data_IF_176539286909
#
_entry.id   IF_176539286909
#
_cell.length_a   1.000
_cell.length_b   1.000
_cell.length_c   1.000
_cell.angle_alpha   90.00
_cell.angle_beta   90.00
_cell.angle_gamma   90.00
#
_symmetry.space_group_name_H-M   'P 1'
#
loop_
_entity.id
_entity.type
_entity.pdbx_description
1 polymer ?
#
# COMPACT_ATOMS: atom_id res chain seq x y z
N UNK A 1 10.18 2.30 32.57
CA UNK A 1 10.08 1.44 31.69
C UNK A 1 11.19 1.42 30.51
N UNK A 2 11.91 0.74 30.14
CA UNK A 2 13.01 0.96 28.96
C UNK A 2 12.03 0.28 27.76
N UNK A 3 12.49 1.07 26.82
CA UNK A 3 11.29 0.44 25.28
C UNK A 3 12.52 -0.27 24.43
N UNK A 4 12.31 -1.14 24.35
CA UNK A 4 13.49 -2.76 23.65
C UNK A 4 13.84 -1.59 22.31
N UNK A 5 15.07 -1.87 22.48
CA UNK A 5 15.83 -1.73 21.45
C UNK A 5 15.03 -2.14 19.75
N UNK A 6 14.65 -0.68 19.23
CA UNK A 6 13.78 -0.88 17.91
C UNK A 6 12.44 -2.03 18.11
N UNK A 7 11.89 -1.14 17.51
CA UNK A 7 10.25 -2.07 17.34
C UNK A 7 10.05 -2.60 16.36
N UNK A 8 10.48 -3.89 16.34
CA UNK A 8 9.73 -4.92 15.55
C UNK A 8 8.62 -4.99 15.10
N UNK A 9 8.02 -4.69 14.22
CA UNK A 9 6.51 -4.72 13.92
C UNK A 9 6.77 -5.93 12.35
N UNK A 10 5.28 -7.06 12.40
CA UNK A 10 4.97 -7.80 11.19
C UNK A 10 4.65 -7.19 10.58
N UNK A 11 4.43 -7.05 9.33
CA UNK A 11 3.46 -6.11 8.25
C UNK A 11 2.64 -7.31 7.24
N UNK A 12 1.63 -7.44 7.32
CA UNK A 12 0.85 -8.04 6.63
C UNK A 12 0.09 -8.00 5.81
N UNK A 13 0.34 -8.57 4.36
CA UNK A 13 -0.25 -7.70 3.30
C UNK A 13 -0.99 -9.15 2.74
N UNK A 14 -2.16 -8.49 2.06
CA UNK A 14 -2.62 -9.25 1.10
C UNK A 14 -2.16 -9.58 -0.60
N UNK A 15 -1.69 -11.16 -0.42
CA UNK A 15 -0.94 -11.53 -1.81
C UNK A 15 -1.46 -10.93 -3.08
N UNK A 16 -3.22 -11.00 -3.05
CA UNK A 16 -3.64 -10.23 -4.00
C UNK A 16 -3.76 -8.97 -4.05
N UNK A 17 -2.99 -7.87 -3.75
CA UNK A 17 -3.47 -6.39 -3.13
C UNK A 17 -2.16 -5.69 -3.87
N UNK A 18 -1.81 -5.34 -5.04
CA UNK A 18 -0.68 -5.57 -5.44
C UNK A 18 -0.30 -3.53 -5.11
N UNK A 19 -1.13 -2.71 -4.57
CA UNK A 19 -1.09 -1.09 -3.79
C UNK A 19 -1.01 -1.63 -2.83
N UNK A 20 -1.13 -2.52 -1.83
CA UNK A 20 -1.00 -2.64 -0.45
C UNK A 20 1.00 -2.97 -0.40
N UNK A 21 0.89 -4.12 -1.30
CA UNK A 21 2.44 -4.44 -1.54
C UNK A 21 3.38 -3.45 -1.42
N UNK A 22 2.77 -2.70 -2.68
CA UNK A 22 3.87 -1.37 -3.12
C UNK A 22 3.75 -0.35 -1.97
N UNK A 23 2.89 -0.02 -1.05
CA UNK A 23 2.91 0.84 0.01
C UNK A 23 3.60 0.39 1.37
N UNK A 24 3.18 -1.09 1.38
CA UNK A 24 4.34 -1.72 2.17
C UNK A 24 5.81 -1.98 2.27
N UNK A 25 6.14 -2.09 0.83
CA UNK A 25 7.48 -1.67 0.69
C UNK A 25 7.81 -0.20 1.08
N UNK A 26 7.38 1.08 0.55
CA UNK A 26 7.46 1.94 0.86
C UNK A 26 7.75 2.80 2.21
N UNK A 27 6.13 2.14 2.89
CA UNK A 27 6.69 1.86 4.54
C UNK A 27 8.19 1.14 5.33
N UNK A 28 8.31 0.53 4.70
CA UNK A 28 9.34 -0.50 5.34
C UNK A 28 10.88 0.43 5.00
N UNK A 29 10.72 1.10 3.70
CA UNK A 29 11.89 1.89 3.49
C UNK A 29 11.99 3.44 3.85
N UNK A 30 10.83 3.78 4.02
CA UNK A 30 10.81 5.18 4.48
C UNK A 30 10.95 4.87 6.69
N UNK A 31 10.58 3.78 6.84
CA UNK A 31 11.18 3.42 8.15
C UNK A 31 12.39 3.71 8.62
N UNK A 32 13.68 3.32 8.10
CA UNK A 32 14.26 3.71 7.80
C UNK A 32 15.56 2.57 9.20
N UNK A 33 14.70 1.55 9.76
CA UNK A 33 14.90 0.46 10.47
C UNK A 33 13.96 0.51 12.11
N UNK A 34 13.63 1.66 12.14
CA UNK A 34 12.55 1.83 13.10
C UNK A 34 11.15 2.61 13.40
N UNK A 35 10.34 1.70 13.31
CA UNK A 35 10.34 0.43 13.84
C UNK A 35 10.99 -0.26 12.49
N UNK A 36 11.76 -2.02 13.28
CA UNK A 36 12.30 -2.53 12.07
C UNK A 36 10.56 -3.09 11.36
N UNK A 37 10.23 -3.03 10.31
CA UNK A 37 9.45 -3.37 9.65
C UNK A 37 9.58 -4.68 8.80
N UNK A 38 9.28 -6.09 8.83
CA UNK A 38 9.46 -7.24 8.13
C UNK A 38 8.20 -7.75 7.63
N UNK A 39 8.00 -7.38 6.69
CA UNK A 39 6.61 -7.79 5.36
C UNK A 39 6.44 -9.31 4.71
N UNK A 40 5.09 -9.58 5.15
CA UNK A 40 4.89 -10.72 4.82
C UNK A 40 3.35 -10.95 3.73
N UNK A 41 3.37 -11.53 2.51
CA UNK A 41 2.16 -11.68 1.96
C UNK A 41 1.30 -12.72 2.79
N UNK A 42 0.03 -12.40 2.66
CA UNK A 42 -0.84 -13.59 3.02
C UNK A 42 -1.52 -13.99 2.47
N UNK A 43 -2.22 -15.15 2.06
CA UNK A 43 -3.94 -15.47 0.91
C UNK A 43 -4.58 -14.64 2.01
N UNK A 44 -5.60 -13.99 1.22
CA UNK A 44 -6.95 -13.22 1.78
C UNK A 44 -8.25 -14.77 2.10
N UNK A 45 -8.19 -15.60 1.56
CA UNK A 45 -9.06 -17.14 1.10
C UNK A 45 -8.74 -17.74 2.17
N UNK A 46 -7.52 -18.18 2.80
CA UNK A 46 -6.77 -18.64 3.66
C UNK A 46 -5.49 -18.18 4.75
N UNK A 47 -5.53 -16.99 5.32
CA UNK A 47 -4.55 -16.44 5.93
C UNK A 47 -3.96 -17.51 6.65
N UNK A 48 -2.89 -17.39 6.28
CA UNK A 48 -1.37 -18.29 7.57
C UNK A 48 -0.10 -16.89 8.03
N UNK A 49 -0.43 -16.64 8.89
CA UNK A 49 0.52 -15.81 9.51
C UNK A 49 1.45 -16.42 10.17
N UNK A 50 2.98 -16.20 10.39
CA UNK A 50 4.01 -16.81 11.12
C UNK A 50 4.10 -16.35 12.42
N UNK A 51 4.16 -17.20 13.36
CA UNK A 51 4.21 -17.15 14.51
C UNK A 51 5.49 -15.97 14.95
N UNK A 52 5.06 -15.28 16.31
CA UNK A 52 5.76 -14.25 16.57
C UNK A 52 6.95 -14.85 17.03
N UNK A 53 8.03 -14.07 16.55
CA UNK A 53 9.62 -14.24 17.42
C UNK A 53 9.82 -13.30 18.39
N UNK A 54 10.14 -12.26 18.13
CA UNK A 54 10.92 -11.24 18.25
C UNK A 54 9.77 -10.09 18.29
N UNK A 55 8.88 -9.57 17.46
CA UNK A 55 7.98 -8.93 17.11
C UNK A 55 7.12 -7.88 18.22
N UNK A 56 7.12 -7.08 17.94
CA UNK A 56 5.69 -5.99 19.11
C UNK A 56 3.87 -6.41 18.86
N UNK A 57 4.18 -6.80 17.47
CA UNK A 57 2.87 -6.78 17.10
C UNK A 57 2.64 -7.09 15.32
N UNK A 58 1.39 -6.85 15.03
CA UNK A 58 1.20 -6.60 13.43
C UNK A 58 0.91 -5.29 12.90
N UNK A 59 1.05 -5.22 12.01
CA UNK A 59 0.29 -3.77 11.06
C UNK A 59 -0.37 -4.41 9.55
N UNK A 60 -1.63 -4.24 9.86
CA UNK A 60 -2.12 -4.79 8.40
C UNK A 60 -1.98 -3.88 7.17
N UNK A 61 -1.57 -3.90 6.34
CA UNK A 61 -1.74 -2.93 4.85
C UNK A 61 -2.78 -3.78 3.83
N UNK A 62 -3.48 -2.88 3.40
CA UNK A 62 -4.39 -3.15 2.54
C UNK A 62 -4.80 -1.94 1.48
N UNK A 63 -5.31 -1.95 0.37
CA UNK A 63 -5.74 -1.08 -0.25
C UNK A 63 -7.27 -0.64 -0.64
N UNK A 64 -8.12 0.22 -0.34
CA UNK A 64 -9.69 0.52 -0.06
C UNK A 64 -10.11 -0.10 -1.45
N UNK A 65 -11.13 -0.58 -0.77
CA UNK A 65 -12.44 -1.19 -1.96
C UNK A 65 -12.27 -2.57 -2.27
N UNK A 66 -11.71 -3.17 -1.79
CA UNK A 66 -11.42 -4.69 -2.59
C UNK A 66 -11.68 -5.83 -1.53
N UNK A 67 -12.16 -5.44 -0.12
CA UNK A 67 -12.06 -6.22 1.14
C UNK A 67 -13.53 -6.60 1.70
N UNK A 68 -14.25 -7.54 1.77
CA UNK A 68 -15.40 -7.39 3.23
C UNK A 68 -14.96 -7.41 4.39
N UNK A 69 -15.78 -7.33 5.52
CA UNK A 69 -15.50 -7.31 6.52
C UNK A 69 -15.21 -8.97 6.88
N UNK A 70 -15.92 -10.13 6.27
CA UNK A 70 -15.11 -11.45 6.99
C UNK A 70 -13.50 -11.57 6.42
N UNK A 71 -13.34 -11.31 5.15
CA UNK A 71 -11.81 -10.87 4.86
C UNK A 71 -10.70 -10.53 5.63
N UNK A 72 -11.09 -9.39 6.57
CA UNK A 72 -10.54 -8.70 7.16
C UNK A 72 -10.43 -9.16 8.22
N UNK A 73 -11.58 -9.85 9.04
CA UNK A 73 -11.62 -10.49 10.41
C UNK A 73 -10.78 -11.99 9.98
N UNK A 74 -11.13 -12.71 8.96
CA UNK A 74 -9.93 -13.62 8.82
C UNK A 74 -8.44 -13.32 8.77
N UNK A 75 -8.03 -12.21 8.90
CA UNK A 75 -6.39 -11.77 8.29
C UNK A 75 -5.99 -11.56 9.78
N UNK A 76 -7.28 -10.65 10.50
CA UNK A 76 -6.95 -10.09 12.00
C UNK A 76 -7.03 -11.48 13.24
N UNK A 77 -7.62 -12.50 12.73
CA UNK A 77 -7.86 -14.11 12.86
C UNK A 77 -6.73 -15.00 13.50
N UNK A 78 -6.03 -14.51 11.86
CA UNK A 78 -4.74 -15.49 11.38
C UNK A 78 -3.60 -14.84 12.05
N UNK A 79 -3.93 -13.53 12.37
CA UNK A 79 -2.56 -12.18 13.10
C UNK A 79 -2.83 -12.64 15.00
N UNK A 80 -3.79 -12.82 15.20
CA UNK A 80 -4.29 -13.28 16.80
C UNK A 80 -3.54 -14.91 16.84
N UNK A 81 -4.06 -15.82 15.74
CA UNK A 81 -3.32 -17.05 16.02
C UNK A 81 -2.40 -17.50 16.05
N UNK A 82 -1.64 -16.60 14.97
CA UNK A 82 0.15 -16.41 15.07
C UNK A 82 0.89 -15.53 16.29
N UNK A 83 -0.34 -15.39 17.47
CA UNK A 83 0.27 -14.45 18.67
C UNK A 83 0.77 -12.92 18.52
N UNK A 84 0.13 -12.61 17.10
CA UNK A 84 0.21 -11.01 16.94
C UNK A 84 -0.97 -10.03 17.41
N UNK A 85 -0.70 -8.46 18.05
CA UNK A 85 -1.81 -8.00 18.46
C UNK A 85 -1.62 -7.17 17.37
N UNK A 86 -3.03 -6.86 16.48
CA UNK A 86 -3.06 -5.94 15.64
C UNK A 86 -2.83 -4.74 16.32
N UNK A 87 -1.58 -4.05 15.93
CA UNK A 87 -1.45 -2.11 15.92
C UNK A 87 -1.92 -1.42 15.49
N UNK A 88 -1.96 -1.47 14.46
CA UNK A 88 -2.78 -0.58 13.31
C UNK A 88 -2.95 -1.27 11.74
N UNK A 89 -3.45 -0.25 11.51
CA UNK A 89 -4.35 -0.87 10.00
C UNK A 89 -4.01 0.31 9.22
N UNK A 90 -3.35 0.31 7.68
CA UNK A 90 -3.36 1.03 7.04
C UNK A 90 -3.91 0.82 5.46
N UNK A 91 -4.50 1.97 5.05
CA UNK A 91 -5.54 1.99 4.46
C UNK A 91 -4.82 2.60 2.83
N UNK A 92 -3.88 2.25 1.86
CA UNK A 92 -3.36 2.45 1.19
C UNK A 92 -4.04 3.07 -0.05
N UNK A 93 -3.65 4.23 -0.83
CA UNK A 93 -4.68 4.55 -1.74
C UNK A 93 -3.65 4.70 -2.91
N UNK A 94 -3.63 4.79 -3.77
CA UNK A 94 -3.00 4.49 -5.48
C UNK A 94 -1.56 5.11 -5.52
N UNK A 95 -0.31 4.22 -5.33
CA UNK A 95 0.75 4.80 -5.08
C UNK A 95 1.34 4.79 -6.45
N UNK A 96 1.31 5.83 -6.90
CA UNK A 96 2.69 6.49 -7.70
C UNK A 96 4.13 6.13 -7.56
N UNK A 97 4.23 4.63 -8.15
CA UNK A 97 5.64 4.33 -8.34
C UNK A 97 6.81 6.04 -8.63
N UNK A 98 7.07 6.27 -7.68
CA UNK A 98 8.07 7.30 -8.55
C UNK A 98 8.68 6.83 -9.11
N UNK A 99 8.99 7.13 -10.30
CA UNK A 99 9.90 6.64 -11.75
C UNK A 99 11.46 7.33 -10.98
N UNK A 100 12.11 6.51 -11.04
CA UNK A 100 13.67 6.44 -10.84
C UNK A 100 13.71 7.15 -12.81
N UNK A 101 13.12 8.62 -12.59
CA UNK A 101 13.51 9.13 -14.08
C UNK A 101 15.12 9.76 -14.46
N UNK A 102 15.22 9.07 -15.28
CA UNK A 102 16.80 9.81 -15.41
C UNK A 102 17.00 11.31 -15.31
N UNK A 103 17.73 11.93 -14.58
CA UNK A 103 18.23 12.92 -14.29
C UNK A 103 18.76 13.50 -15.60
N UNK A 104 18.26 14.50 -16.33
CA UNK A 104 18.52 15.10 -17.81
C UNK A 104 17.41 15.15 -18.75
N UNK A 105 15.95 15.41 -18.98
CA UNK A 105 15.65 16.15 -20.24
C UNK A 105 15.39 16.86 -19.95
N UNK A 106 16.12 18.28 -20.81
CA UNK A 106 15.34 19.10 -21.28
C UNK A 106 13.96 19.50 -21.50
N UNK A 107 12.76 20.38 -20.94
CA UNK A 107 11.37 20.27 -20.96
C UNK A 107 11.40 21.29 -22.11
N UNK A 108 11.08 20.81 -23.13
CA UNK A 108 10.55 21.92 -24.26
C UNK A 108 9.38 22.01 -24.38
N UNK A 109 8.92 23.43 -24.49
CA UNK A 109 7.67 23.83 -23.88
C UNK A 109 6.45 23.15 -25.07
N UNK A 110 5.62 22.74 -25.00
CA UNK A 110 4.72 22.57 -25.55
C UNK A 110 3.99 23.48 -26.18
N UNK A 111 4.13 24.12 -27.53
CA UNK A 111 3.52 25.35 -28.17
C UNK A 111 1.57 24.64 -27.58
N UNK A 112 1.10 25.16 -27.06
CA UNK A 112 -0.20 25.17 -27.10
C UNK A 112 -0.96 25.53 -28.21
N UNK A 113 -1.26 25.04 -29.16
CA UNK A 113 -2.22 25.51 -30.11
C UNK A 113 -4.07 25.17 -29.94
N UNK A 114 -4.46 26.41 -29.64
CA UNK A 114 -5.94 26.18 -29.60
C UNK A 114 -6.86 25.64 -30.89
N UNK A 115 -7.32 24.92 -30.59
CA UNK A 115 -8.53 24.21 -31.46
C UNK A 115 -9.82 25.42 -31.67
N UNK A 116 -10.04 26.18 -31.89
CA UNK A 116 -11.09 26.93 -32.37
C UNK A 116 -12.39 26.08 -33.27
N UNK A 117 -13.28 25.95 -32.29
CA UNK A 117 -14.75 25.55 -32.71
C UNK A 117 -15.58 26.49 -33.90
N UNK A 118 -16.00 25.76 -34.82
CA UNK A 118 -16.61 25.80 -35.72
C UNK A 118 -18.08 25.01 -35.58
N UNK A 119 -19.08 25.45 -35.58
CA UNK A 119 -20.09 24.55 -35.75
C UNK A 119 -21.43 25.42 -36.70
N UNK A 120 -20.91 25.45 -37.61
CA UNK A 120 -22.16 25.32 -39.08
C UNK A 120 -23.39 24.76 -38.91
N UNK A 121 -24.64 25.23 -38.72
CA UNK A 121 -25.47 24.64 -39.20
C UNK A 121 -26.76 25.94 -39.67
N UNK A 122 -26.29 25.94 -40.53
CA UNK A 122 -27.28 26.54 -41.46
C UNK A 122 -28.45 26.11 -42.36
N UNK A 123 -29.37 25.23 -42.68
CA UNK A 123 -29.46 24.53 -43.68
C UNK A 123 -31.26 24.78 -44.44
N UNK A 124 -31.01 25.27 -45.05
CA UNK A 124 -32.76 25.91 -46.16
C UNK A 124 -33.75 25.19 -46.20
N UNK A 125 -34.81 25.51 -46.17
CA UNK A 125 -36.03 25.86 -47.30
C UNK A 125 -36.66 26.84 -47.14
#
# INVERSE_FOLDING_TARGET
>A
ERLPAARRVLVVVPDDDEVARRAAGQLAAEAEGDPLLRVVEVSVARPLVPDRDAESGALVVLSAGARSAEELAGVAGACADGGHEVVGVVVAGAVLARASGPTDRPVDPPTAVAAVHDHARGGSA
#
